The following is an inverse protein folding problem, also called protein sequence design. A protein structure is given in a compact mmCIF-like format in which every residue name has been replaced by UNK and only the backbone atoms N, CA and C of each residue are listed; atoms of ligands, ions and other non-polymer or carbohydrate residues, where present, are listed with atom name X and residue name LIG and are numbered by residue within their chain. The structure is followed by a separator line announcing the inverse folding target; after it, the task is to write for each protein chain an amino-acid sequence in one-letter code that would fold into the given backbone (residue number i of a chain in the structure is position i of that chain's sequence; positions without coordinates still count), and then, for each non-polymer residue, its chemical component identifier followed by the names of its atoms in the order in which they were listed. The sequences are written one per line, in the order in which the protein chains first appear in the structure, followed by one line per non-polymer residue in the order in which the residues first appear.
data_IF_831249075303
#
_entry.id   IF_831249075303
#
_cell.length_a   1.000
_cell.length_b   1.000
_cell.length_c   1.000
_cell.angle_alpha   90.00
_cell.angle_beta   90.00
_cell.angle_gamma   90.00
#
_symmetry.space_group_name_H-M   'P 1'
#
loop_
_entity.id
_entity.type
_entity.pdbx_description
1 polymer ?
#
# COMPACT_ATOMS: atom_id res chain seq x y z
N UNK A 1 23.26 -10.90 -3.39
CA UNK A 1 22.24 -10.17 -2.68
C UNK A 1 21.19 -11.00 -3.82
N UNK A 2 19.86 -11.86 -3.01
CA UNK A 2 18.69 -11.77 -3.98
C UNK A 2 18.38 -11.34 -4.89
N UNK A 3 17.93 -11.33 -6.03
CA UNK A 3 16.96 -10.17 -6.75
C UNK A 3 15.73 -10.04 -6.30
N UNK A 4 15.14 -8.76 -5.87
CA UNK A 4 14.15 -8.40 -5.70
C UNK A 4 12.77 -9.09 -6.23
N UNK A 5 12.95 -8.86 -8.02
CA UNK A 5 12.08 -9.55 -8.45
C UNK A 5 11.85 -11.04 -8.58
N UNK A 6 12.78 -11.82 -7.58
CA UNK A 6 12.96 -13.14 -7.56
C UNK A 6 12.32 -13.12 -6.76
N UNK A 7 11.97 -12.75 -5.16
CA UNK A 7 11.50 -13.02 -4.06
C UNK A 7 10.23 -12.29 -4.32
N UNK A 8 9.98 -11.33 -5.13
CA UNK A 8 8.14 -10.97 -5.43
C UNK A 8 7.78 -12.22 -6.24
N UNK A 9 8.13 -12.67 -7.26
CA UNK A 9 7.87 -13.96 -7.98
C UNK A 9 7.95 -15.26 -7.48
N UNK A 10 8.51 -15.57 -6.12
CA UNK A 10 8.64 -16.49 -5.64
C UNK A 10 7.86 -16.65 -4.70
N UNK A 11 6.76 -15.09 -4.02
CA UNK A 11 5.93 -15.20 -3.21
C UNK A 11 6.42 -15.13 -1.88
N UNK A 12 8.07 -14.57 -2.03
CA UNK A 12 8.75 -14.44 -0.75
C UNK A 12 8.34 -13.03 0.10
N UNK A 13 7.83 -12.35 -0.53
CA UNK A 13 7.13 -11.02 -0.38
C UNK A 13 5.36 -10.53 -0.40
N UNK A 14 5.09 -10.24 0.76
CA UNK A 14 3.48 -10.00 1.02
C UNK A 14 3.50 -8.26 0.85
N UNK A 15 4.16 -7.75 0.38
CA UNK A 15 4.12 -5.93 0.34
C UNK A 15 5.32 -5.04 0.20
N UNK A 16 5.34 -4.48 -0.67
CA UNK A 16 6.54 -3.32 -1.21
C UNK A 16 6.07 -2.05 -0.75
N UNK A 17 7.23 -1.32 -0.26
CA UNK A 17 7.71 0.13 -0.48
C UNK A 17 8.57 0.39 -1.24
N UNK A 18 7.77 2.03 -2.18
CA UNK A 18 8.54 2.14 -3.43
C UNK A 18 8.83 3.43 -3.73
N UNK A 19 9.27 4.01 -3.37
CA UNK A 19 9.67 5.69 -3.09
C UNK A 19 10.43 6.30 -4.53
N UNK A 20 9.30 6.34 -5.95
CA UNK A 20 10.48 6.92 -6.93
C UNK A 20 11.19 8.27 -6.55
N UNK A 21 11.89 7.91 -6.86
CA UNK A 21 12.83 9.92 -6.79
C UNK A 21 12.87 10.38 -7.79
N UNK A 22 12.74 9.70 -9.55
CA UNK A 22 12.74 10.74 -10.33
C UNK A 22 12.22 9.87 -12.15
N UNK A 23 11.03 10.71 -12.93
CA UNK A 23 10.56 10.01 -13.62
C UNK A 23 9.73 8.92 -14.22
N UNK A 24 9.56 8.67 -15.53
CA UNK A 24 8.76 7.65 -15.87
C UNK A 24 9.71 6.81 -16.58
N UNK A 25 10.52 6.37 -15.81
CA UNK A 25 11.87 5.76 -16.72
C UNK A 25 11.22 4.08 -16.61
N UNK A 26 10.82 3.26 -18.02
CA UNK A 26 10.71 1.99 -17.70
C UNK A 26 11.26 1.07 -18.41
N UNK A 27 12.66 1.03 -18.13
CA UNK A 27 13.83 0.29 -17.62
C UNK A 27 14.66 0.38 -16.11
N UNK A 28 14.27 1.51 -15.31
CA UNK A 28 14.47 1.53 -14.06
C UNK A 28 14.16 0.31 -13.04
N UNK A 29 15.15 -0.44 -12.43
CA UNK A 29 14.86 -1.37 -11.54
C UNK A 29 13.36 -0.97 -10.39
N UNK A 30 13.24 0.36 -10.42
CA UNK A 30 11.70 0.92 -9.54
C UNK A 30 11.24 0.44 -10.36
N UNK A 31 10.84 0.64 -11.25
CA UNK A 31 9.30 0.91 -12.49
C UNK A 31 9.08 -1.12 -12.40
N UNK A 32 10.30 -1.81 -12.93
CA UNK A 32 10.17 -3.19 -13.29
C UNK A 32 9.63 -3.98 -11.95
N UNK A 33 9.96 -3.63 -10.53
CA UNK A 33 9.52 -3.97 -8.73
C UNK A 33 7.92 -3.47 -9.26
N UNK A 34 7.70 -1.84 -9.44
CA UNK A 34 6.29 -1.54 -9.17
C UNK A 34 5.36 -2.96 -10.43
N UNK A 35 5.89 -3.15 -11.22
CA UNK A 35 5.04 -3.62 -12.36
C UNK A 35 4.93 -5.24 -12.25
N UNK A 36 6.04 -6.09 -11.65
CA UNK A 36 6.08 -7.19 -11.14
C UNK A 36 5.11 -7.36 -9.58
N UNK A 37 4.86 -6.24 -9.21
CA UNK A 37 4.47 -5.99 -7.50
C UNK A 37 2.63 -6.96 -7.95
N UNK A 38 1.98 -5.40 -9.28
CA UNK A 38 0.80 -5.50 -10.18
C UNK A 38 0.53 -7.18 -10.69
N UNK A 39 1.25 -7.48 -11.49
CA UNK A 39 1.51 -8.43 -12.15
C UNK A 39 1.16 -9.90 -11.42
N UNK A 40 2.02 -9.77 -9.87
CA UNK A 40 1.62 -10.93 -8.94
C UNK A 40 0.63 -10.77 -7.30
N UNK A 41 0.13 -9.54 -8.02
CA UNK A 41 -1.09 -9.34 -6.62
C UNK A 41 -0.44 -9.06 -5.71
N UNK A 42 0.89 -8.51 -5.09
CA UNK A 42 1.62 -7.94 -4.17
C UNK A 42 1.05 -6.12 -4.20
N UNK A 43 0.29 -6.02 -2.56
CA UNK A 43 0.18 -4.50 -3.07
C UNK A 43 1.47 -3.47 -2.99
N UNK A 44 1.73 -2.66 -3.12
CA UNK A 44 3.45 -1.87 -3.76
C UNK A 44 2.56 -0.04 -3.23
N UNK A 45 3.32 0.02 -2.20
CA UNK A 45 3.15 1.36 -2.04
C UNK A 45 4.06 2.53 -2.48
N UNK A 46 3.99 3.56 -3.19
CA UNK A 46 4.49 4.62 -3.80
C UNK A 46 4.88 6.22 -2.92
N UNK A 47 3.75 5.96 -2.20
CA UNK A 47 4.36 7.63 -1.03
C UNK A 47 4.32 6.90 0.40
N UNK A 48 5.01 7.82 0.98
CA UNK A 48 5.58 7.89 2.38
C UNK A 48 5.06 8.11 2.99
N UNK A 49 3.97 9.05 2.58
CA UNK A 49 2.82 9.04 3.43
C UNK A 49 0.97 8.00 4.09
N UNK A 50 1.37 7.34 2.60
CA UNK A 50 0.27 6.58 2.61
C UNK A 50 0.71 5.07 3.25
N UNK A 51 2.25 5.09 3.51
CA UNK A 51 2.97 4.10 4.30
C UNK A 51 2.36 3.98 5.51
N UNK A 52 3.25 5.41 6.31
CA UNK A 52 2.54 5.53 7.68
C UNK A 52 1.48 5.47 7.95
N UNK A 53 -0.14 5.95 6.95
CA UNK A 53 -1.25 5.74 7.50
C UNK A 53 -2.06 4.11 7.49
N UNK A 54 -1.04 3.49 6.30
CA UNK A 54 -1.62 2.07 6.68
C UNK A 54 -0.42 1.54 7.59
N UNK A 55 0.59 1.56 8.16
CA UNK A 55 1.06 0.56 8.80
C UNK A 55 0.49 1.30 10.95
N UNK A 56 -0.14 2.51 10.69
CA UNK A 56 -1.07 2.78 11.76
C UNK A 56 -2.21 2.25 11.87
N UNK A 57 -2.93 2.11 11.01
CA UNK A 57 -4.18 1.21 10.94
C UNK A 57 -3.58 -0.69 10.91
N UNK A 58 -2.80 -0.51 10.68
CA UNK A 58 -2.70 -2.02 10.70
C UNK A 58 -2.17 -2.44 12.20
N UNK A 59 -1.50 -1.65 12.79
CA UNK A 59 -0.63 -1.86 14.61
C UNK A 59 -2.08 -1.50 14.97
N UNK A 60 -3.15 -0.64 14.81
CA UNK A 60 -4.45 -0.57 15.89
C UNK A 60 -5.91 -2.07 15.35
N UNK A 61 -5.18 -2.67 13.91
CA UNK A 61 -6.04 -3.74 13.75
C UNK A 61 -5.10 -4.81 14.53
N UNK A 62 -4.03 -4.82 14.73
CA UNK A 62 -3.20 -5.96 15.61
C UNK A 62 -3.55 -6.52 17.37
N UNK A 63 -4.00 -4.69 17.27
CA UNK A 63 -4.39 -4.79 18.51
C UNK A 63 -6.07 -4.91 19.29
N UNK A 64 -6.64 -5.16 18.09
CA UNK A 64 -7.97 -4.98 18.04
C UNK A 64 -9.18 -3.83 18.30
N UNK A 65 -7.94 -2.51 17.74
CA UNK A 65 -8.56 -1.28 18.09
C UNK A 65 -9.57 -0.56 17.12
N UNK A 66 -9.84 -1.16 16.16
CA UNK A 66 -10.72 -1.03 14.84
C UNK A 66 -12.03 -1.35 15.38
N UNK A 67 -12.60 -0.33 15.52
CA UNK A 67 -14.18 -0.23 15.47
C UNK A 67 -14.88 0.82 13.91
N UNK A 68 -14.31 0.16 12.65
CA UNK A 68 -15.22 1.17 12.01
C UNK A 68 -16.47 1.09 12.03
N UNK A 69 -17.23 2.28 11.98
CA UNK A 69 -18.53 2.52 11.90
C UNK A 69 -19.38 2.66 10.71
N UNK A 70 -20.22 1.71 10.73
CA UNK A 70 -20.87 1.76 9.21
C UNK A 70 -21.78 2.72 9.37
N UNK A 71 -22.01 3.66 8.30
CA UNK A 71 -22.82 4.85 8.59
C UNK A 71 -23.36 4.93 6.79
N UNK A 72 -24.54 5.11 5.99
CA UNK A 72 -24.97 5.49 4.88
C UNK A 72 -24.89 7.06 4.60
N UNK A 73 -24.50 7.41 3.61
CA UNK A 73 -24.30 8.67 2.64
C UNK A 73 -25.18 9.68 3.45
N UNK A 74 -26.85 9.16 3.51
CA UNK A 74 -27.02 10.51 4.02
C UNK A 74 -26.65 10.75 5.68
N UNK A 75 -26.38 9.45 6.40
CA UNK A 75 -25.73 9.90 7.47
C UNK A 75 -24.25 10.60 7.80
N UNK A 76 -23.69 10.51 6.84
CA UNK A 76 -22.35 10.92 6.71
C UNK A 76 -22.40 12.35 6.15
N UNK A 77 -23.35 12.77 5.88
CA UNK A 77 -23.95 14.39 5.19
C UNK A 77 -24.51 15.17 5.79
N UNK A 78 -25.23 14.81 6.87
CA UNK A 78 -25.29 15.32 8.06
C UNK A 78 -25.01 15.87 9.25
N UNK A 79 -23.89 15.14 9.28
CA UNK A 79 -22.72 14.78 10.25
C UNK A 79 -21.68 16.09 10.08
N UNK A 80 -21.80 16.45 8.95
CA UNK A 80 -20.50 16.99 8.25
C UNK A 80 -21.18 18.66 7.81
N UNK A 81 -22.81 19.04 8.57
CA UNK A 81 -23.38 20.12 8.15
C UNK A 81 -23.44 21.17 9.70
N UNK A 82 -22.59 20.50 10.70
CA UNK A 82 -22.29 20.90 11.83
C UNK A 82 -21.09 21.45 12.28
#
# INVERSE_FOLDING_TARGET
MPNVLALIREGNIDLAVNTPTYGKNMTSTGYQVRRTCVEFKIPCLTSVDTTAAFFDILVQRGQGNLSPAVCSLQEYLAAKEV
#
